data_IF_157149083354
#
_entry.id   IF_157149083354
#
_cell.length_a   1.000
_cell.length_b   1.000
_cell.length_c   1.000
_cell.angle_alpha   90.00
_cell.angle_beta   90.00
_cell.angle_gamma   90.00
#
_symmetry.space_group_name_H-M   'P 1'
#
loop_
_entity.id
_entity.type
_entity.pdbx_description
1 polymer ?
#
# COMPACT_ATOMS: atom_id res chain seq x y z
N UNK A 1 12.94 1.04 31.64
CA UNK A 1 14.27 0.92 31.65
C UNK A 1 14.59 1.75 30.55
N UNK A 2 15.44 2.98 30.97
CA UNK A 2 15.80 3.64 29.57
C UNK A 2 17.74 3.16 29.29
N UNK A 3 18.08 2.66 28.56
CA UNK A 3 19.74 2.37 28.05
C UNK A 3 20.33 4.29 27.84
N UNK A 4 21.68 3.78 28.78
CA UNK A 4 22.66 4.75 28.84
C UNK A 4 22.50 5.01 27.58
N UNK A 5 23.17 6.45 27.45
CA UNK A 5 23.57 7.79 26.16
C UNK A 5 24.39 6.79 25.46
N UNK A 6 25.90 6.55 25.95
CA UNK A 6 26.77 5.93 24.81
C UNK A 6 26.38 4.62 24.46
N UNK A 7 25.49 3.66 25.20
CA UNK A 7 24.68 2.89 24.45
C UNK A 7 23.89 2.96 23.53
N UNK A 8 22.76 3.55 23.31
CA UNK A 8 21.71 4.42 22.44
C UNK A 8 22.79 5.23 21.54
N UNK A 9 23.74 5.91 21.60
CA UNK A 9 24.95 5.92 20.21
C UNK A 9 25.71 5.24 19.34
N UNK A 10 25.96 4.22 20.65
CA UNK A 10 26.46 3.37 19.68
C UNK A 10 25.29 2.72 18.33
N UNK A 11 24.17 1.96 18.98
CA UNK A 11 23.24 1.57 18.35
C UNK A 11 22.62 2.05 17.00
N UNK A 12 22.89 3.55 16.85
CA UNK A 12 22.73 4.55 16.21
C UNK A 12 23.85 4.55 15.28
N UNK A 13 24.81 4.17 15.63
CA UNK A 13 26.22 4.76 14.35
C UNK A 13 25.74 2.86 13.80
N UNK A 14 25.46 1.98 14.66
CA UNK A 14 25.49 0.55 13.94
C UNK A 14 24.29 0.55 12.86
N UNK A 15 23.06 0.78 13.22
CA UNK A 15 21.70 1.25 12.21
C UNK A 15 22.17 1.87 11.23
N UNK A 16 22.57 3.11 11.63
CA UNK A 16 23.32 3.86 9.99
C UNK A 16 24.09 2.81 9.16
N UNK A 17 25.19 2.47 9.52
CA UNK A 17 26.13 1.78 8.74
C UNK A 17 25.45 0.57 8.45
N UNK A 18 24.95 -0.07 9.05
CA UNK A 18 23.56 -0.93 8.09
C UNK A 18 23.17 -1.01 7.36
N UNK A 19 22.56 0.57 7.52
CA UNK A 19 21.23 1.11 6.70
C UNK A 19 22.21 1.19 5.27
N UNK A 20 23.19 2.09 5.65
CA UNK A 20 24.33 2.06 4.03
C UNK A 20 24.48 1.25 3.70
N UNK A 21 25.04 -0.12 4.11
CA UNK A 21 25.47 -0.87 3.52
C UNK A 21 24.95 -2.12 3.00
N UNK A 22 23.09 -1.88 3.40
CA UNK A 22 22.12 -2.43 2.69
C UNK A 22 21.80 -1.68 1.62
N UNK A 23 21.52 0.02 1.25
CA UNK A 23 21.08 0.55 0.46
C UNK A 23 22.40 0.28 -0.90
N UNK A 24 23.71 0.28 -0.53
CA UNK A 24 24.51 0.24 -1.53
C UNK A 24 24.67 -0.87 -2.07
N UNK A 25 24.39 -1.98 -1.69
CA UNK A 25 23.70 -3.50 -2.28
C UNK A 25 22.37 -3.09 -3.42
N UNK A 26 21.57 -2.20 -2.95
CA UNK A 26 20.35 -2.51 -3.91
C UNK A 26 20.63 -1.43 -4.97
N UNK A 27 19.99 -1.99 -6.17
CA UNK A 27 19.58 -1.07 -7.61
C UNK A 27 18.80 0.06 -7.17
N UNK A 28 18.66 0.91 -8.03
CA UNK A 28 18.14 2.20 -7.72
C UNK A 28 16.67 2.47 -7.63
N UNK A 29 16.36 1.13 -8.32
CA UNK A 29 14.68 0.62 -8.23
C UNK A 29 13.98 0.68 -7.04
N UNK A 30 15.10 -0.90 -6.56
CA UNK A 30 14.78 -1.58 -5.23
C UNK A 30 14.73 -0.07 -4.26
N UNK A 31 15.81 0.60 -4.13
CA UNK A 31 15.72 1.68 -3.02
C UNK A 31 14.75 2.84 -3.13
N UNK A 32 14.01 3.06 -4.16
CA UNK A 32 12.71 3.75 -4.38
C UNK A 32 11.45 3.06 -3.80
N UNK A 33 11.17 1.67 -4.41
CA UNK A 33 10.39 0.31 -3.60
C UNK A 33 10.66 0.83 -2.39
N UNK A 34 11.64 0.50 -1.32
CA UNK A 34 12.02 0.63 -0.28
C UNK A 34 11.20 1.83 0.80
N UNK A 35 12.05 2.96 -0.15
CA UNK A 35 11.65 4.61 0.40
C UNK A 35 9.99 4.88 0.19
N UNK A 36 9.57 4.05 -0.83
CA UNK A 36 7.62 4.24 -0.91
C UNK A 36 7.16 3.01 -0.02
N UNK A 37 7.69 2.10 0.32
CA UNK A 37 6.77 1.59 0.99
C UNK A 37 6.87 2.07 2.77
N UNK A 38 8.42 2.56 2.46
CA UNK A 38 8.56 3.22 4.46
C UNK A 38 8.06 4.40 4.09
N UNK A 39 7.08 5.63 3.25
CA UNK A 39 6.36 6.63 3.59
C UNK A 39 4.95 6.35 4.00
N UNK A 40 4.83 5.17 2.93
CA UNK A 40 3.02 4.52 3.26
C UNK A 40 3.25 4.33 4.93
N UNK A 41 4.00 3.66 5.13
CA UNK A 41 4.16 2.75 6.62
C UNK A 41 3.86 3.81 7.17
N UNK A 42 4.47 4.50 7.54
CA UNK A 42 4.91 6.38 8.30
C UNK A 42 3.80 6.85 8.44
N UNK A 43 3.10 7.27 6.69
CA UNK A 43 1.91 7.87 7.01
C UNK A 43 0.41 6.97 7.88
N UNK A 44 0.80 5.53 7.21
CA UNK A 44 -0.41 4.84 8.20
C UNK A 44 -0.44 4.77 9.65
N UNK A 45 0.99 5.13 10.02
CA UNK A 45 1.48 4.53 11.43
C UNK A 45 0.99 6.13 12.17
N UNK A 46 1.32 7.28 11.94
CA UNK A 46 0.97 8.67 12.16
C UNK A 46 -0.77 8.71 11.90
N UNK A 47 -1.17 8.22 10.78
CA UNK A 47 -2.88 8.69 11.20
C UNK A 47 -3.52 7.83 11.96
N UNK A 48 -3.23 6.49 11.92
CA UNK A 48 -3.98 5.34 12.46
C UNK A 48 -3.01 4.48 13.56
N UNK A 49 -1.87 4.92 13.59
CA UNK A 49 -1.42 4.35 14.90
C UNK A 49 -0.48 2.66 14.23
N UNK A 50 -0.58 2.12 13.12
CA UNK A 50 -0.01 1.00 12.86
C UNK A 50 0.34 1.15 11.34
N UNK A 51 0.96 0.16 11.66
CA UNK A 51 1.98 -0.13 9.58
C UNK A 51 1.47 -0.78 8.42
N UNK A 52 -0.19 -0.78 8.49
CA UNK A 52 -0.34 -1.01 6.97
C UNK A 52 -2.09 -1.42 7.44
N UNK A 53 -2.84 -0.88 6.58
CA UNK A 53 -4.44 -1.42 6.77
C UNK A 53 -4.85 -2.55 7.06
N UNK A 54 -4.25 -3.14 6.71
CA UNK A 54 -4.81 -4.38 6.81
C UNK A 54 -4.62 -4.82 8.27
N UNK A 55 -3.51 -4.47 9.07
CA UNK A 55 -3.39 -4.72 10.51
C UNK A 55 -4.15 -4.20 11.40
N UNK A 56 -5.07 -3.00 10.61
CA UNK A 56 -6.16 -2.15 11.73
C UNK A 56 -7.57 -2.74 11.44
N UNK A 57 -7.43 -4.37 10.47
CA UNK A 57 -8.60 -4.67 10.52
C UNK A 57 -9.74 -4.13 9.74
N UNK A 58 -9.18 -2.86 8.70
CA UNK A 58 -10.48 -2.16 7.56
C UNK A 58 -11.04 -3.08 6.93
N UNK A 59 -12.07 -3.28 6.15
CA UNK A 59 -12.84 -4.02 5.30
C UNK A 59 -11.70 -3.67 3.89
N UNK A 60 -11.15 -4.69 3.61
CA UNK A 60 -10.29 -4.14 1.98
C UNK A 60 -8.66 -4.36 2.48
N UNK A 61 -8.53 -3.83 3.93
CA UNK A 61 -7.39 -3.41 3.70
C UNK A 61 -5.79 -3.90 3.35
N UNK A 62 -6.15 -5.41 3.67
CA UNK A 62 -4.69 -6.22 2.74
C UNK A 62 -4.91 -6.31 1.47
N UNK A 63 -5.90 -5.71 0.92
CA UNK A 63 -5.82 -5.72 -0.59
C UNK A 63 -5.38 -4.21 -1.39
N UNK A 64 -5.88 -3.44 -0.22
CA UNK A 64 -5.72 -1.93 -0.62
C UNK A 64 -3.74 -1.69 -0.07
N UNK A 65 -3.13 -2.75 0.73
CA UNK A 65 -2.10 -2.13 0.91
C UNK A 65 -1.27 -3.45 0.19
N UNK A 66 -1.65 -4.44 -0.47
CA UNK A 66 -0.95 -5.24 -1.69
C UNK A 66 -1.15 -4.28 -2.67
N UNK A 67 -2.28 -3.78 -3.15
CA UNK A 67 -2.54 -2.63 -4.65
C UNK A 67 -1.41 -1.51 -4.37
N UNK A 68 -1.50 -0.92 -3.14
CA UNK A 68 -0.86 0.53 -3.23
C UNK A 68 1.28 0.00 -3.47
N UNK A 69 1.57 -1.24 -2.86
CA UNK A 69 2.84 -1.92 -3.19
C UNK A 69 3.44 -2.35 -4.29
N UNK A 70 2.25 -2.75 -5.33
CA UNK A 70 2.26 -3.86 -6.67
C UNK A 70 2.26 -2.03 -7.48
N UNK A 71 1.49 -1.04 -7.63
CA UNK A 71 1.45 -0.12 -8.17
C UNK A 71 2.81 0.77 -7.74
N UNK A 72 3.32 1.25 -6.55
CA UNK A 72 4.36 1.50 -6.62
C UNK A 72 5.45 1.16 -7.00
N UNK A 73 5.84 -0.53 -7.72
CA UNK A 73 6.72 -1.18 -8.00
C UNK A 73 6.21 -1.12 -9.47
N UNK A 74 5.48 -0.69 -9.99
CA UNK A 74 5.42 -0.55 -11.62
C UNK A 74 4.28 -2.26 -11.72
N UNK A 75 3.89 -2.95 -10.91
CA UNK A 75 3.28 -4.35 -11.15
C UNK A 75 1.83 -4.44 -11.36
N UNK A 76 1.46 -5.20 -12.83
CA UNK A 76 0.05 -4.92 -12.78
C UNK A 76 -0.24 -6.27 -12.37
N UNK A 77 -1.44 -6.50 -10.97
CA UNK A 77 -2.02 -6.64 -10.31
C UNK A 77 -3.57 -6.51 -10.67
N UNK A 78 -4.31 -7.75 -9.75
CA UNK A 78 -5.90 -7.38 -9.43
C UNK A 78 -5.83 -6.54 -8.50
N UNK A 79 -5.02 -6.39 -7.60
CA UNK A 79 -4.71 -5.17 -6.78
C UNK A 79 -4.70 -3.85 -7.03
N UNK A 80 -3.12 -3.81 -7.86
CA UNK A 80 -3.03 -2.42 -8.39
C UNK A 80 -3.80 -2.05 -9.54
N UNK A 81 -4.54 -2.77 -10.24
CA UNK A 81 -5.44 -2.65 -10.97
C UNK A 81 -6.95 -1.68 -10.41
N UNK A 82 -7.35 -2.67 -9.07
CA UNK A 82 -7.98 -2.10 -8.11
C UNK A 82 -7.96 -1.02 -7.50
N UNK A 83 -6.73 -0.64 -6.93
CA UNK A 83 -6.01 0.86 -6.04
C UNK A 83 -6.18 1.87 -7.40
N UNK A 84 -6.03 0.99 -9.00
CA UNK A 84 -5.97 2.36 -9.68
C UNK A 84 -7.28 2.90 -10.15
N UNK A 85 -7.95 1.85 -9.74
CA UNK A 85 -9.74 2.40 -10.53
C UNK A 85 -10.33 2.94 -9.17
N UNK A 86 -9.85 2.71 -7.96
CA UNK A 86 -10.51 3.46 -6.91
C UNK A 86 -9.59 4.62 -6.17
N UNK A 87 -8.39 4.96 -7.13
CA UNK A 87 -7.82 5.93 -6.80
C UNK A 87 -8.55 7.74 -6.55
N UNK A 88 -9.43 8.03 -7.23
CA UNK A 88 -9.69 9.09 -6.90
C UNK A 88 -10.59 9.62 -5.63
N UNK A 89 -11.53 8.47 -5.40
CA UNK A 89 -11.69 8.19 -4.13
C UNK A 89 -10.58 7.96 -2.73
N UNK A 90 -9.98 7.15 -2.85
CA UNK A 90 -8.69 6.67 -2.26
C UNK A 90 -7.89 8.35 -1.91
N UNK A 91 -7.19 8.63 -2.72
CA UNK A 91 -6.92 9.96 -2.59
C UNK A 91 -7.28 11.18 -2.10
N UNK A 92 -9.19 10.96 -2.16
CA UNK A 92 -9.97 12.30 -1.53
C UNK A 92 -9.97 11.61 0.09
N UNK A 93 -9.60 10.26 0.26
CA UNK A 93 -9.91 10.15 2.37
C UNK A 93 -8.39 10.56 2.62
N UNK A 94 -7.57 10.72 1.61
CA UNK A 94 -5.95 11.07 2.18
C UNK A 94 -5.10 10.06 2.11
N UNK A 95 -5.55 8.57 1.20
CA UNK A 95 -4.35 7.70 0.97
C UNK A 95 -3.51 8.35 0.61
N UNK A 96 -2.43 7.77 0.41
CA UNK A 96 -0.94 8.03 -0.30
C UNK A 96 -1.28 7.35 -1.83
N UNK A 97 -1.72 7.55 -2.74
CA UNK A 97 -1.82 6.77 -3.67
C UNK A 97 -0.55 7.03 -4.94
N UNK A 98 0.08 6.34 -5.88
CA UNK A 98 1.16 7.55 -6.69
C UNK A 98 0.48 7.82 -7.94
N UNK A 99 1.07 8.64 -8.53
CA UNK A 99 0.71 9.31 -9.39
C UNK A 99 0.13 8.55 -10.59
N UNK A 100 1.58 7.84 -11.10
CA UNK A 100 1.21 6.88 -12.73
C UNK A 100 0.41 5.71 -12.25
N UNK A 101 -0.57 5.90 -12.34
CA UNK A 101 -2.26 5.17 -12.47
C UNK A 101 -2.03 3.71 -13.87
N UNK A 102 -2.34 2.64 -13.70
CA UNK A 102 -2.47 1.76 -14.55
C UNK A 102 -3.59 2.53 -15.81
N UNK A 103 -3.51 2.73 -16.92
CA UNK A 103 -4.54 3.05 -17.90
C UNK A 103 -5.66 2.31 -17.67
N UNK A 104 -6.87 2.68 -18.09
CA UNK A 104 -8.40 1.30 -18.16
C UNK A 104 -7.90 0.05 -17.37
N UNK A 105 -7.54 0.64 -16.13
CA UNK A 105 -8.17 -0.45 -15.22
C UNK A 105 -8.94 -1.07 -14.67
N UNK A 106 -10.24 -1.01 -15.04
CA UNK A 106 -11.33 -1.27 -15.06
C UNK A 106 -11.17 -2.74 -16.35
N UNK A 107 -11.06 -2.39 -17.06
CA UNK A 107 -11.29 -3.46 -18.74
C UNK A 107 -10.30 -4.42 -18.41
N UNK A 108 -8.71 -3.90 -17.78
CA UNK A 108 -7.52 -4.98 -17.23
C UNK A 108 -7.94 -5.85 -16.36
N UNK A 109 -8.41 -5.07 -15.36
CA UNK A 109 -9.27 -6.09 -13.95
C UNK A 109 -10.29 -6.79 -14.60
N UNK A 110 -10.97 -6.51 -15.32
CA UNK A 110 -12.17 -7.80 -15.97
C UNK A 110 -11.58 -8.76 -16.25
N UNK A 111 -10.65 -8.33 -17.39
CA UNK A 111 -9.79 -9.27 -18.71
C UNK A 111 -8.75 -10.49 -17.35
N UNK A 112 -8.11 -9.71 -16.14
CA UNK A 112 -7.25 -10.46 -15.04
C UNK A 112 -8.25 -11.32 -14.58
N UNK A 113 -9.41 -10.89 -14.44
CA UNK A 113 -10.32 -11.88 -14.01
C UNK A 113 -11.38 -13.05 -14.27
N UNK A 114 -11.18 -12.76 -15.98
CA UNK A 114 -11.77 -13.58 -16.91
C UNK A 114 -10.83 -14.58 -17.16
N UNK A 115 -9.66 -14.09 -17.00
CA UNK A 115 -8.94 -15.20 -17.91
C UNK A 115 -8.81 -16.19 -16.29
N UNK A 116 -8.63 -16.45 -14.79
CA UNK A 116 -8.56 -16.87 -14.09
C UNK A 116 -9.87 -17.94 -13.81
N UNK A 117 -10.94 -17.34 -13.90
CA UNK A 117 -11.98 -17.96 -14.08
C UNK A 117 -13.60 -17.24 -14.86
N UNK A 118 -13.15 -17.48 -16.16
CA UNK A 118 -14.35 -16.47 -16.51
C UNK A 118 -15.91 -16.83 -16.02
N UNK A 119 -16.49 -17.90 -15.90
CA UNK A 119 -17.72 -17.94 -14.90
C UNK A 119 -18.11 -16.63 -13.76
N UNK A 120 -16.75 -16.72 -13.34
CA UNK A 120 -17.05 -16.09 -11.61
C UNK A 120 -16.47 -14.60 -11.90
N UNK A 121 -16.04 -13.87 -13.38
CA UNK A 121 -15.14 -12.90 -13.67
C UNK A 121 -16.26 -11.92 -13.01
N UNK A 122 -17.26 -11.33 -13.36
CA UNK A 122 -17.97 -10.46 -13.03
C UNK A 122 -18.74 -10.57 -11.81
N UNK A 123 -18.78 -11.87 -10.82
CA UNK A 123 -18.97 -11.74 -9.60
C UNK A 123 -18.05 -11.36 -8.92
N UNK A 124 -16.92 -11.58 -9.02
CA UNK A 124 -15.48 -11.08 -8.44
C UNK A 124 -15.08 -9.63 -8.44
N UNK A 125 -15.30 -9.52 -9.93
CA UNK A 125 -15.11 -7.95 -10.16
C UNK A 125 -15.85 -7.29 -9.17
N UNK A 126 -16.98 -7.41 -9.05
CA UNK A 126 -18.48 -6.49 -8.07
C UNK A 126 -17.97 -6.83 -6.96
N UNK A 127 -17.30 -8.07 -6.44
CA UNK A 127 -17.05 -8.15 -4.81
C UNK A 127 -16.19 -7.22 -4.96
N UNK A 128 -14.36 -6.96 -5.71
CA UNK A 128 -13.43 -6.23 -5.62
C UNK A 128 -13.69 -4.51 -5.37
N UNK A 129 -14.72 -4.16 -5.96
CA UNK A 129 -15.53 -2.88 -6.49
C UNK A 129 -15.92 -2.70 -4.83
N UNK A 130 -16.97 -3.37 -4.31
CA UNK A 130 -17.70 -3.10 -2.93
C UNK A 130 -16.39 -3.53 -2.24
N UNK A 131 -14.97 -3.57 -1.84
CA UNK A 131 -14.40 -4.00 -1.10
C UNK A 131 -13.73 -2.61 -1.01
N UNK A 132 -13.08 -1.90 -1.98
CA UNK A 132 -12.48 -0.78 -2.35
C UNK A 132 -13.44 0.25 -1.81
N UNK A 133 -14.37 0.50 -2.18
CA UNK A 133 -16.05 1.11 -1.57
C UNK A 133 -15.53 0.75 -0.29
N UNK A 134 -15.78 -0.23 0.33
CA UNK A 134 -16.12 -0.27 1.64
C UNK A 134 -15.33 0.00 2.71
N UNK A 135 -13.85 0.27 2.08
CA UNK A 135 -12.25 0.27 2.35
C UNK A 135 -12.64 2.03 2.89
N UNK A 136 -12.89 3.03 1.48
CA UNK A 136 -12.76 4.25 1.59
C UNK A 136 -13.58 4.36 2.35
N UNK A 137 -15.04 3.86 2.54
CA UNK A 137 -16.00 4.74 3.64
C UNK A 137 -15.09 4.48 5.11
N UNK A 138 -14.76 3.44 5.30
CA UNK A 138 -14.17 3.38 6.79
C UNK A 138 -13.27 4.03 6.72
N UNK A 139 -12.32 4.60 6.05
CA UNK A 139 -11.34 5.66 5.94
C UNK A 139 -11.98 7.02 6.63
N UNK A 140 -13.13 7.24 5.40
CA UNK A 140 -13.91 8.35 5.75
C UNK A 140 -14.10 8.42 7.38
N UNK A 141 -15.24 7.22 7.57
CA UNK A 141 -15.67 7.09 9.40
C UNK A 141 -14.25 7.23 10.53
N UNK A 142 -13.17 6.76 10.15
CA UNK A 142 -11.87 6.91 10.77
C UNK A 142 -11.44 8.48 11.16
N UNK A 143 -11.60 8.92 9.71
CA UNK A 143 -11.46 10.72 9.87
C UNK A 143 -12.18 11.52 10.57
N UNK A 144 -13.61 11.07 10.77
CA UNK A 144 -14.19 12.20 11.70
C UNK A 144 -14.36 11.81 13.39
N UNK A 145 -13.67 10.70 13.47
CA UNK A 145 -13.10 10.40 14.87
C UNK A 145 -12.30 11.24 15.60
#
# INVERSE_FOLDING_TARGET
MRLPRSVRERFRVYGRDGGRARASRMSPRERQLVARKAAIGRWVGVRFGAPGFGVLGLPGGEIIDAGLAALAAGEESIESLLVSLAAPRLRREGVPVVRDLFPDADVRLYRLLERKDPQMAHTRYLAYLRQAASFADACAEARVK
#
